data_IF_032300258145
#
_entry.id   IF_032300258145
#
_cell.length_a   1.000
_cell.length_b   1.000
_cell.length_c   1.000
_cell.angle_alpha   90.00
_cell.angle_beta   90.00
_cell.angle_gamma   90.00
#
_symmetry.space_group_name_H-M   'P 1'
#
loop_
_entity.id
_entity.type
_entity.pdbx_description
1 polymer ?
#
# COMPACT_ATOMS: atom_id res chain seq x y z
N UNK A 1 31.87 -5.07 -6.26
CA UNK A 1 31.29 -5.09 -5.46
C UNK A 1 29.91 -4.90 -5.41
N UNK A 2 29.59 -3.17 -4.57
CA UNK A 2 28.31 -3.07 -4.13
C UNK A 2 27.23 -3.06 -5.42
N UNK A 3 27.60 -3.22 -6.97
CA UNK A 3 26.89 -3.40 -8.03
C UNK A 3 26.04 -4.86 -7.64
N UNK A 4 26.84 -5.91 -7.90
CA UNK A 4 26.67 -7.73 -7.53
C UNK A 4 25.70 -7.30 -6.75
N UNK A 5 25.59 -6.94 -5.21
CA UNK A 5 25.18 -7.18 -4.22
C UNK A 5 23.56 -6.37 -4.24
N UNK A 6 23.66 -5.12 -5.41
CA UNK A 6 22.21 -4.30 -5.59
C UNK A 6 21.49 -5.07 -6.63
N UNK A 7 21.69 -5.71 -7.56
CA UNK A 7 21.40 -6.71 -8.86
C UNK A 7 21.04 -7.56 -7.82
N UNK A 8 21.60 -8.14 -6.98
CA UNK A 8 20.90 -9.38 -6.27
C UNK A 8 19.58 -9.00 -5.42
N UNK A 9 19.67 -8.30 -4.43
CA UNK A 9 19.07 -7.49 -3.60
C UNK A 9 17.50 -6.97 -4.33
N UNK A 10 17.97 -6.49 -5.75
CA UNK A 10 16.55 -6.44 -6.89
C UNK A 10 16.00 -7.26 -7.21
N UNK A 11 16.69 -8.59 -7.74
CA UNK A 11 16.12 -9.62 -8.29
C UNK A 11 15.30 -10.41 -7.34
N UNK A 12 15.77 -10.34 -5.59
CA UNK A 12 14.97 -10.99 -4.78
C UNK A 12 13.68 -10.70 -4.67
N UNK A 13 13.80 -8.46 -4.29
CA UNK A 13 12.41 -7.94 -4.27
C UNK A 13 11.40 -8.26 -5.57
N UNK A 14 12.10 -8.39 -6.61
CA UNK A 14 11.03 -8.68 -7.96
C UNK A 14 10.28 -10.11 -7.40
N UNK A 15 11.04 -11.05 -6.93
CA UNK A 15 10.89 -12.28 -6.93
C UNK A 15 9.48 -12.63 -5.24
N UNK A 16 9.45 -11.49 -5.02
CA UNK A 16 8.60 -11.53 -3.87
C UNK A 16 8.93 -11.60 -2.52
N UNK A 17 10.17 -11.61 -2.28
CA UNK A 17 10.81 -11.54 -1.02
C UNK A 17 10.62 -10.28 -0.15
N UNK A 18 10.52 -10.56 1.23
CA UNK A 18 9.97 -9.96 2.20
C UNK A 18 11.62 -8.62 2.38
N UNK A 19 11.05 -7.60 2.15
CA UNK A 19 12.52 -6.59 2.39
C UNK A 19 13.24 -6.76 4.01
N UNK A 20 12.32 -7.38 4.88
CA UNK A 20 13.08 -7.20 5.91
C UNK A 20 13.75 -8.52 5.92
N UNK A 21 13.66 -10.01 4.83
CA UNK A 21 14.50 -11.32 4.75
C UNK A 21 15.67 -10.28 3.85
N UNK A 22 15.51 -9.61 2.81
CA UNK A 22 16.75 -9.66 2.11
C UNK A 22 17.28 -8.96 2.63
N UNK A 23 17.22 -7.69 3.13
CA UNK A 23 18.18 -6.27 4.09
C UNK A 23 19.07 -7.85 5.01
N UNK A 24 17.90 -8.88 5.67
CA UNK A 24 18.84 -9.53 6.64
C UNK A 24 19.82 -10.82 6.01
N UNK A 25 19.71 -11.18 4.77
CA UNK A 25 20.69 -11.64 4.34
C UNK A 25 21.33 -10.88 3.70
N UNK A 26 21.44 -9.64 3.54
CA UNK A 26 22.14 -8.99 2.52
C UNK A 26 23.35 -8.27 3.50
N UNK A 27 23.18 -8.97 4.67
CA UNK A 27 23.76 -8.94 6.36
C UNK A 27 24.95 -9.87 6.31
N UNK A 28 23.92 -10.95 6.38
CA UNK A 28 24.65 -12.16 6.67
C UNK A 28 25.54 -12.57 5.50
N UNK A 29 24.92 -12.40 3.92
CA UNK A 29 26.28 -12.07 3.15
C UNK A 29 27.65 -11.38 3.44
N UNK A 30 27.22 -9.96 3.59
CA UNK A 30 28.40 -9.58 3.70
C UNK A 30 29.42 -9.79 5.14
N UNK A 31 28.67 -10.71 5.77
CA UNK A 31 29.57 -11.06 7.44
C UNK A 31 30.32 -12.04 6.62
N UNK A 32 29.94 -13.19 5.93
CA UNK A 32 30.22 -13.81 5.43
C UNK A 32 31.36 -13.76 4.38
N UNK A 33 31.09 -12.96 3.95
CA UNK A 33 32.20 -12.89 2.81
C UNK A 33 33.20 -11.69 3.51
N UNK A 34 33.31 -11.10 4.61
CA UNK A 34 34.22 -10.70 5.59
C UNK A 34 35.13 -11.64 6.32
N UNK A 35 34.17 -12.48 6.50
CA UNK A 35 35.14 -13.77 7.08
C UNK A 35 35.80 -14.37 6.27
N UNK A 36 35.51 -15.01 4.56
CA UNK A 36 35.94 -15.55 3.68
C UNK A 36 37.24 -14.64 3.23
N UNK A 37 37.27 -13.53 3.14
CA UNK A 37 38.41 -12.76 2.91
C UNK A 37 39.23 -12.54 4.43
N UNK A 38 38.79 -12.70 5.34
CA UNK A 38 40.10 -12.65 6.36
C UNK A 38 40.57 -13.97 6.59
N UNK A 39 40.24 -15.40 6.22
CA UNK A 39 40.58 -16.64 5.67
C UNK A 39 41.57 -16.43 4.65
N UNK A 40 41.29 -16.23 3.79
CA UNK A 40 42.65 -15.52 2.25
C UNK A 40 43.23 -14.76 2.47
N UNK A 41 43.46 -13.36 3.58
CA UNK A 41 44.67 -12.78 3.91
C UNK A 41 45.05 -13.49 4.79
N UNK A 42 44.70 -14.58 6.31
CA UNK A 42 45.46 -15.63 6.63
C UNK A 42 46.15 -16.53 5.66
N UNK A 43 45.64 -16.83 4.24
CA UNK A 43 46.46 -17.91 3.61
C UNK A 43 47.68 -17.07 2.80
N UNK A 44 48.18 -15.82 2.60
CA UNK A 44 49.12 -14.71 2.44
C UNK A 44 48.71 -14.55 1.50
N UNK A 45 47.00 -14.23 0.93
CA UNK A 45 46.31 -12.77 -0.12
C UNK A 45 46.71 -11.70 0.10
N UNK A 46 47.19 -10.81 -0.77
CA UNK A 46 47.06 -9.37 -0.23
C UNK A 46 45.42 -9.05 -0.87
N UNK A 47 45.06 -8.34 -0.02
CA UNK A 47 43.73 -7.50 0.61
C UNK A 47 42.68 -7.62 -0.57
N UNK A 48 43.20 -7.22 -1.68
CA UNK A 48 42.53 -7.36 -2.84
C UNK A 48 42.34 -8.23 -3.69
N UNK A 49 42.99 -9.24 -3.72
CA UNK A 49 42.97 -10.50 -4.24
C UNK A 49 42.23 -11.86 -3.12
N UNK A 50 42.39 -11.29 -1.97
CA UNK A 50 41.61 -12.27 -1.14
C UNK A 50 39.80 -11.76 -0.81
N UNK A 51 39.47 -10.52 -1.28
CA UNK A 51 38.26 -10.21 -1.61
C UNK A 51 38.09 -10.48 -2.85
N UNK A 52 38.07 -10.75 -3.95
CA UNK A 52 38.37 -11.10 -5.16
C UNK A 52 38.24 -12.87 -5.24
N UNK A 53 38.78 -13.54 -4.41
CA UNK A 53 38.98 -15.02 -4.05
C UNK A 53 37.75 -15.64 -3.17
N UNK A 54 37.63 -14.89 -2.01
CA UNK A 54 36.39 -14.61 -1.21
C UNK A 54 34.77 -14.72 -2.27
N UNK A 55 35.07 -13.48 -3.37
CA UNK A 55 33.73 -13.16 -3.85
C UNK A 55 33.40 -14.93 -4.61
N UNK A 56 34.19 -15.22 -5.35
CA UNK A 56 34.48 -16.34 -6.09
C UNK A 56 33.95 -17.40 -5.52
N UNK A 57 34.85 -17.99 -4.37
CA UNK A 57 33.59 -18.60 -3.18
C UNK A 57 32.10 -18.58 -3.11
N UNK A 58 32.03 -17.15 -2.58
CA UNK A 58 30.55 -17.16 -2.26
C UNK A 58 29.61 -17.44 -3.12
N UNK A 59 29.96 -17.61 -4.62
CA UNK A 59 29.34 -18.30 -5.72
C UNK A 59 28.80 -16.82 -6.61
N UNK A 60 27.77 -17.65 -7.61
CA UNK A 60 27.33 -16.49 -8.92
C UNK A 60 25.77 -15.63 -7.91
N UNK A 61 25.56 -14.45 -7.87
CA UNK A 61 24.08 -13.98 -7.78
C UNK A 61 23.23 -14.83 -7.98
N UNK A 62 23.22 -15.64 -9.16
CA UNK A 62 22.24 -17.11 -9.37
C UNK A 62 21.49 -17.77 -8.47
N UNK A 63 23.24 -18.09 -8.04
CA UNK A 63 22.47 -19.27 -7.12
C UNK A 63 22.27 -18.91 -6.11
N UNK A 64 23.37 -17.82 -5.33
CA UNK A 64 22.82 -17.29 -4.43
C UNK A 64 20.92 -16.96 -4.22
N UNK A 65 20.52 -16.04 -4.90
CA UNK A 65 18.94 -15.67 -5.76
C UNK A 65 18.40 -17.54 -5.67
N UNK A 66 18.65 -18.25 -6.73
CA UNK A 66 17.93 -19.17 -6.47
C UNK A 66 17.34 -20.06 -5.03
N UNK A 67 18.39 -20.09 -4.50
CA UNK A 67 18.74 -20.95 -3.12
C UNK A 67 17.57 -19.81 -1.86
N UNK A 68 17.34 -18.59 -2.49
CA UNK A 68 16.26 -17.64 -1.68
C UNK A 68 15.03 -17.91 -1.89
N UNK A 69 15.27 -17.89 -3.36
CA UNK A 69 13.64 -17.63 -3.97
C UNK A 69 12.22 -19.25 -4.01
N UNK A 70 13.68 -20.30 -3.77
CA UNK A 70 13.14 -21.44 -3.62
C UNK A 70 12.19 -21.55 -2.27
N UNK A 71 12.68 -20.88 -1.54
CA UNK A 71 11.79 -20.98 0.16
C UNK A 71 10.72 -20.36 -0.23
N UNK A 72 10.00 -20.56 0.33
CA UNK A 72 8.19 -20.08 0.34
C UNK A 72 8.37 -19.60 1.33
N UNK A 73 8.75 -19.60 2.39
CA UNK A 73 8.57 -18.90 3.70
C UNK A 73 9.15 -17.17 3.74
N UNK A 74 10.18 -17.30 2.59
CA UNK A 74 10.88 -16.11 2.77
C UNK A 74 10.05 -14.79 1.74
N UNK A 75 8.88 -15.64 1.30
CA UNK A 75 7.86 -14.54 0.24
C UNK A 75 7.19 -13.84 1.19
N UNK A 76 6.64 -12.57 0.87
CA UNK A 76 5.81 -11.90 1.68
C UNK A 76 4.69 -12.44 1.03
N UNK A 77 3.34 -11.89 1.81
CA UNK A 77 2.05 -12.72 2.55
C UNK A 77 0.62 -12.06 0.48
N UNK A 78 1.55 -10.77 0.42
CA UNK A 78 1.61 -10.08 -0.98
C UNK A 78 1.62 -10.77 -2.10
N UNK A 79 3.18 -11.71 -2.02
CA UNK A 79 3.86 -12.09 -3.07
C UNK A 79 3.07 -13.69 -3.05
N UNK A 80 2.83 -14.08 -2.32
CA UNK A 80 1.93 -15.54 -1.95
C UNK A 80 0.67 -15.62 -2.43
N UNK A 81 0.11 -14.50 -2.03
CA UNK A 81 -1.33 -14.40 -2.78
C UNK A 81 -2.04 -13.20 -2.87
N UNK A 82 -1.33 -12.44 -4.26
CA UNK A 82 -1.43 -11.11 -4.79
C UNK A 82 -2.81 -11.20 -5.17
N UNK A 83 -3.94 -12.10 -5.24
CA UNK A 83 -5.31 -11.83 -5.05
C UNK A 83 -6.05 -11.26 -4.05
N UNK A 84 -5.61 -11.92 -2.78
CA UNK A 84 -5.87 -11.64 -1.55
C UNK A 84 -5.70 -10.25 -1.03
N UNK A 85 -4.02 -9.79 -1.20
CA UNK A 85 -3.42 -9.07 -0.95
C UNK A 85 -4.01 -7.56 -1.80
N UNK A 86 -4.72 -7.59 -2.67
CA UNK A 86 -4.92 -6.65 -3.76
C UNK A 86 -6.14 -6.70 -4.16
N UNK A 87 -7.37 -7.60 -4.07
CA UNK A 87 -8.53 -7.79 -4.49
C UNK A 87 -9.34 -7.49 -3.04
N UNK A 88 -8.97 -8.44 -1.79
CA UNK A 88 -9.68 -8.39 -0.75
C UNK A 88 -9.35 -7.71 0.13
N UNK A 89 -7.99 -7.34 1.00
CA UNK A 89 -7.45 -7.16 1.49
C UNK A 89 -7.85 -5.27 1.59
N UNK A 90 -7.97 -4.52 0.57
CA UNK A 90 -8.39 -3.29 0.22
C UNK A 90 -9.80 -3.21 0.55
N UNK A 91 -10.60 -4.54 0.34
CA UNK A 91 -12.14 -3.65 0.09
C UNK A 91 -12.33 -3.97 1.84
N UNK A 92 -12.38 -5.13 2.63
CA UNK A 92 -11.94 -5.26 4.17
C UNK A 92 -11.13 -3.65 4.41
N UNK A 93 -10.00 -3.35 4.36
CA UNK A 93 -9.85 -2.35 4.89
C UNK A 93 -10.95 -1.03 4.76
N UNK A 94 -11.22 -0.74 3.34
CA UNK A 94 -12.52 -0.17 3.25
C UNK A 94 -13.34 0.13 3.59
N UNK A 95 -13.73 -1.19 3.74
CA UNK A 95 -15.20 -1.46 4.63
C UNK A 95 -15.05 -1.24 6.58
N UNK A 96 -13.52 -2.08 6.17
CA UNK A 96 -13.93 -0.90 8.17
C UNK A 96 -13.45 0.24 8.14
N UNK A 97 -13.09 1.38 7.59
CA UNK A 97 -12.86 2.68 7.74
C UNK A 97 -14.52 3.23 7.66
N UNK A 98 -15.07 2.70 6.51
CA UNK A 98 -16.37 3.18 6.38
C UNK A 98 -17.69 2.77 7.60
N UNK A 99 -17.45 1.80 8.36
CA UNK A 99 -17.92 1.19 9.69
C UNK A 99 -17.62 2.30 10.56
N UNK A 100 -16.25 2.18 10.85
CA UNK A 100 -15.62 3.14 11.99
C UNK A 100 -16.07 5.05 11.18
N UNK A 101 -16.42 5.37 10.34
CA UNK A 101 -17.21 6.18 10.19
C UNK A 101 -18.49 6.62 10.22
N UNK A 102 -19.35 5.83 10.04
CA UNK A 102 -20.91 4.68 10.26
C UNK A 102 -21.05 5.39 12.16
N UNK A 103 -20.15 4.96 12.35
CA UNK A 103 -19.96 4.44 14.44
C UNK A 103 -20.33 5.88 14.73
N UNK A 104 -18.51 6.54 14.04
CA UNK A 104 -18.49 8.33 14.38
C UNK A 104 -20.13 9.16 14.01
N UNK A 105 -20.51 8.86 12.75
CA UNK A 105 -21.95 9.37 12.46
C UNK A 105 -23.16 9.22 13.43
N UNK A 106 -23.09 7.68 13.64
CA UNK A 106 -24.19 7.69 14.64
C UNK A 106 -23.78 8.05 16.20
N UNK A 107 -22.95 7.93 16.92
CA UNK A 107 -22.37 8.34 18.05
C UNK A 107 -22.71 9.68 18.14
N UNK A 108 -21.84 10.56 17.10
CA UNK A 108 -21.81 12.03 17.02
C UNK A 108 -23.45 12.62 17.19
N UNK A 109 -23.89 11.50 16.57
CA UNK A 109 -25.96 12.01 16.27
C UNK A 109 -26.51 12.00 17.82
N UNK A 110 -26.58 10.97 18.59
CA UNK A 110 -26.64 10.56 19.83
C UNK A 110 -26.19 11.35 20.80
N UNK A 111 -25.27 11.77 20.70
CA UNK A 111 -24.62 12.90 21.93
C UNK A 111 -24.81 14.53 21.63
N UNK A 112 -24.81 14.86 20.34
CA UNK A 112 -24.75 16.22 20.10
C UNK A 112 -25.83 16.72 19.25
N UNK A 113 -26.67 15.67 18.98
CA UNK A 113 -27.95 16.10 18.01
C UNK A 113 -29.21 15.19 18.56
N UNK A 114 -29.33 14.98 20.07
CA UNK A 114 -30.41 13.91 20.07
C UNK A 114 -31.54 14.26 19.50
N UNK A 115 -32.46 15.70 19.85
CA UNK A 115 -33.66 16.20 19.23
C UNK A 115 -33.76 16.17 17.64
N UNK A 116 -32.47 16.31 16.67
CA UNK A 116 -32.49 16.60 15.37
C UNK A 116 -33.07 15.16 14.54
N UNK A 117 -34.17 15.21 13.73
CA UNK A 117 -34.65 14.01 12.92
C UNK A 117 -33.48 13.36 11.53
N UNK A 118 -32.14 14.35 11.26
CA UNK A 118 -30.94 14.13 10.27
C UNK A 118 -29.81 14.57 11.24
N UNK A 119 -28.38 13.89 11.42
CA UNK A 119 -27.15 14.48 11.65
C UNK A 119 -26.60 15.36 10.21
N UNK A 120 -27.68 15.79 9.33
CA UNK A 120 -26.59 16.66 8.32
C UNK A 120 -27.42 17.94 8.41
N UNK A 121 -27.48 18.68 9.76
CA UNK A 121 -27.90 20.05 10.09
C UNK A 121 -26.69 20.74 10.59
N UNK A 122 -27.08 22.27 10.45
CA UNK A 122 -25.89 23.35 10.41
C UNK A 122 -25.42 23.00 11.98
N UNK A 123 -23.97 22.47 11.90
CA UNK A 123 -23.47 22.11 13.47
C UNK A 123 -22.69 23.60 13.80
N UNK A 124 -23.11 24.69 14.43
CA UNK A 124 -22.78 25.47 15.84
C UNK A 124 -21.83 25.46 16.82
N UNK A 125 -21.92 24.06 17.21
CA UNK A 125 -21.11 23.40 18.06
C UNK A 125 -19.43 23.49 17.63
N UNK A 126 -18.61 23.95 18.57
CA UNK A 126 -16.91 23.33 17.78
C UNK A 126 -16.90 22.26 17.70
N UNK A 127 -17.17 21.31 18.97
CA UNK A 127 -16.41 20.19 19.36
C UNK A 127 -17.30 19.37 18.46
N UNK A 128 -18.86 19.73 18.47
CA UNK A 128 -19.19 18.55 17.38
C UNK A 128 -18.73 18.76 15.95
N UNK A 129 -18.67 20.01 15.69
CA UNK A 129 -17.52 20.32 14.08
C UNK A 129 -16.49 19.71 13.89
N UNK A 130 -15.53 19.33 15.04
CA UNK A 130 -14.72 18.36 15.02
C UNK A 130 -15.07 16.96 14.93
N UNK A 131 -15.45 16.52 16.01
CA UNK A 131 -15.91 14.84 15.67
C UNK A 131 -16.62 14.47 14.09
N UNK A 132 -17.81 15.56 13.85
CA UNK A 132 -18.25 14.84 12.35
C UNK A 132 -17.35 15.25 11.87
N UNK A 133 -16.42 16.12 11.94
CA UNK A 133 -15.39 16.49 10.56
C UNK A 133 -14.44 15.36 10.56
N UNK A 134 -14.15 14.69 11.89
CA UNK A 134 -13.32 13.43 11.53
C UNK A 134 -14.30 12.33 10.62
N UNK A 135 -15.46 12.18 11.46
CA UNK A 135 -15.88 11.51 10.48
C UNK A 135 -15.76 11.55 9.06
N UNK A 136 -16.06 12.68 8.79
CA UNK A 136 -16.23 13.01 7.45
C UNK A 136 -15.17 12.98 6.63
N UNK A 137 -14.01 13.28 6.74
CA UNK A 137 -12.55 13.02 6.46
C UNK A 137 -12.39 11.45 6.25
N UNK A 138 -13.07 10.81 7.44
CA UNK A 138 -12.86 9.59 7.33
C UNK A 138 -13.46 8.77 6.31
N UNK A 139 -14.88 9.53 6.10
CA UNK A 139 -15.36 8.63 4.67
C UNK A 139 -15.18 9.32 3.49
N UNK A 140 -14.67 10.39 3.24
CA UNK A 140 -14.55 10.76 2.01
C UNK A 140 -12.98 10.49 1.64
N UNK A 141 -11.92 10.64 2.69
CA UNK A 141 -10.78 10.18 2.47
C UNK A 141 -10.14 8.89 2.37
N UNK A 142 -11.31 7.67 2.84
CA UNK A 142 -10.59 6.53 3.24
C UNK A 142 -10.18 5.56 1.67
N UNK A 143 -10.98 5.74 0.45
CA UNK A 143 -10.62 5.36 -0.76
C UNK A 143 -9.12 5.49 -1.02
N UNK A 144 -9.17 7.06 -0.83
CA UNK A 144 -7.92 7.33 -1.22
C UNK A 144 -6.54 7.26 0.04
N UNK A 145 -6.87 7.18 0.88
CA UNK A 145 -5.83 7.02 1.64
C UNK A 145 -5.09 5.50 2.00
N UNK A 146 -6.45 4.52 1.46
CA UNK A 146 -5.86 2.96 1.00
C UNK A 146 -5.27 3.03 -0.12
N UNK A 147 -5.78 3.50 -0.87
CA UNK A 147 -5.35 3.27 -2.29
C UNK A 147 -3.70 3.39 -2.29
N UNK A 148 -3.59 4.73 -1.21
CA UNK A 148 -1.98 5.31 -1.37
C UNK A 148 -1.59 4.00 -0.58
N UNK A 149 -1.62 3.42 0.27
CA UNK A 149 -0.85 2.56 1.45
C UNK A 149 -0.77 1.42 0.71
N UNK A 150 -1.58 1.06 -0.34
CA UNK A 150 -1.53 0.06 -1.30
C UNK A 150 -0.17 0.10 -2.53
N UNK A 151 -0.46 1.47 -3.32
CA UNK A 151 0.19 1.87 -3.83
C UNK A 151 1.47 1.63 -3.42
N UNK A 152 2.15 2.00 -2.01
CA UNK A 152 3.62 1.96 -1.57
C UNK A 152 3.56 0.55 -1.26
N UNK A 153 3.12 -0.35 -0.74
CA UNK A 153 3.34 -1.90 -0.78
C UNK A 153 3.48 -2.09 -2.51
N UNK A 154 3.00 -1.47 -3.27
CA UNK A 154 3.23 -2.19 -4.39
C UNK A 154 4.72 -1.76 -4.98
N UNK A 155 5.00 -0.82 -4.47
CA UNK A 155 5.94 -0.14 -4.86
C UNK A 155 7.30 -0.69 -4.06
N UNK A 156 7.20 -1.09 -2.84
CA UNK A 156 7.79 -1.88 -2.05
C UNK A 156 8.22 -2.86 -2.53
N UNK A 157 7.48 -3.44 -3.24
CA UNK A 157 7.53 -4.91 -3.54
C UNK A 157 7.37 -5.29 -4.98
N UNK A 158 7.78 -4.14 -5.55
CA UNK A 158 7.76 -4.13 -7.36
C UNK A 158 6.87 -4.86 -8.00
N UNK A 159 5.87 -5.70 -7.42
CA UNK A 159 5.06 -5.68 -7.84
C UNK A 159 4.86 -5.41 -9.63
N UNK A 160 3.85 -6.67 -10.44
CA UNK A 160 3.45 -6.09 -11.76
C UNK A 160 2.57 -5.77 -11.63
N UNK A 161 2.59 -4.21 -12.58
CA UNK A 161 1.39 -3.16 -12.69
C UNK A 161 -0.06 -3.62 -12.40
N UNK A 162 -0.28 -4.37 -13.02
CA UNK A 162 -2.17 -5.16 -13.05
C UNK A 162 -2.97 -5.23 -11.78
N UNK A 163 -1.86 -5.57 -11.16
CA UNK A 163 -2.75 -5.87 -9.12
C UNK A 163 -3.10 -4.54 -8.77
N UNK A 164 -2.11 -3.61 -8.78
CA UNK A 164 -2.44 -2.26 -8.23
C UNK A 164 -3.24 -1.43 -9.10
N UNK A 165 -3.50 -1.56 -9.82
CA UNK A 165 -4.36 -0.91 -10.84
C UNK A 165 -5.80 -1.69 -11.10
N UNK A 166 -5.92 -3.36 -10.54
CA UNK A 166 -7.43 -3.38 -10.00
C UNK A 166 -7.47 -3.59 -9.04
N UNK A 167 -6.63 -3.48 -7.84
CA UNK A 167 -7.34 -2.83 -6.83
C UNK A 167 -7.29 -0.77 -6.82
N UNK A 168 -6.85 0.15 -7.50
CA UNK A 168 -7.34 1.19 -7.20
C UNK A 168 -8.80 1.49 -7.99
N UNK A 169 -8.92 0.62 -9.26
CA UNK A 169 -10.61 0.49 -9.84
C UNK A 169 -11.25 -0.38 -9.37
N UNK A 170 -10.77 -1.01 -7.92
CA UNK A 170 -11.93 -1.56 -6.96
C UNK A 170 -12.20 -0.54 -5.70
N UNK A 171 -11.58 -0.13 -5.61
CA UNK A 171 -11.67 1.27 -4.71
C UNK A 171 -12.46 2.42 -4.96
N UNK A 172 -11.56 2.67 -6.42
CA UNK A 172 -13.02 3.90 -7.26
C UNK A 172 -13.82 3.77 -6.94
N UNK A 173 -14.32 2.33 -7.81
CA UNK A 173 -15.82 2.11 -7.88
C UNK A 173 -16.52 1.86 -6.48
N UNK A 174 -16.10 1.12 -5.42
CA UNK A 174 -16.77 0.91 -4.30
C UNK A 174 -16.65 2.16 -3.30
N UNK A 175 -16.02 2.99 -4.09
CA UNK A 175 -15.77 4.58 -2.94
C UNK A 175 -16.77 5.79 -3.63
N UNK A 176 -17.07 5.42 -5.09
CA UNK A 176 -17.94 6.79 -5.71
C UNK A 176 -19.26 5.84 -5.58
N UNK A 177 -19.32 4.24 -5.38
CA UNK A 177 -21.01 3.75 -4.97
C UNK A 177 -21.12 3.98 -3.75
N UNK A 178 -20.51 4.36 -2.42
CA UNK A 178 -20.67 4.64 -1.34
C UNK A 178 -22.13 5.85 -0.72
N UNK A 179 -23.16 5.33 -0.21
CA UNK A 179 -23.69 6.29 0.18
C UNK A 179 -24.06 6.19 1.20
N UNK A 180 -24.13 7.08 2.52
CA UNK A 180 -24.55 7.04 3.76
C UNK A 180 -26.19 7.43 3.73
N UNK A 181 -26.95 7.44 4.06
CA UNK A 181 -28.18 7.25 4.77
C UNK A 181 -28.60 7.43 6.00
N UNK A 182 -28.88 8.50 6.67
CA UNK A 182 -29.05 8.56 8.16
C UNK A 182 -30.74 9.34 8.51
N UNK A 183 -30.89 8.36 9.37
CA UNK A 183 -32.80 9.00 9.38
C UNK A 183 -33.30 8.55 10.59
N UNK A 184 -34.26 9.32 11.28
CA UNK A 184 -35.01 8.32 12.39
C UNK A 184 -36.06 7.85 11.85
N UNK A 185 -36.30 6.67 12.55
CA UNK A 185 -37.13 5.47 12.14
C UNK A 185 -38.30 5.90 12.70
N UNK A 186 -39.76 5.15 12.66
CA UNK A 186 -40.99 5.68 13.07
C UNK A 186 -41.06 5.30 14.41
N UNK A 187 -40.20 4.24 15.23
CA UNK A 187 -39.95 4.14 16.76
C UNK A 187 -39.37 4.91 17.50
N UNK A 188 -39.16 6.30 16.80
CA UNK A 188 -38.43 7.26 16.86
C UNK A 188 -36.66 6.85 17.15
N UNK A 189 -36.44 5.76 16.65
CA UNK A 189 -35.02 5.35 16.86
C UNK A 189 -34.17 5.45 15.92
N UNK A 190 -32.64 6.16 16.05
CA UNK A 190 -31.94 6.92 14.99
C UNK A 190 -31.05 5.47 14.47
N UNK A 191 -31.29 5.68 13.28
CA UNK A 191 -30.58 4.77 12.19
C UNK A 191 -29.77 5.18 11.50
N UNK A 192 -28.25 4.44 11.37
CA UNK A 192 -27.23 5.19 10.33
C UNK A 192 -27.16 3.44 9.36
N UNK A 193 -27.79 3.59 8.10
CA UNK A 193 -27.42 2.44 7.00
C UNK A 193 -26.17 3.23 6.05
N UNK A 194 -25.77 2.17 5.61
CA UNK A 194 -24.73 2.55 4.47
C UNK A 194 -25.47 1.61 3.01
N UNK A 195 -25.00 1.95 1.76
CA UNK A 195 -26.00 1.25 0.67
C UNK A 195 -24.41 1.51 -0.36
N UNK A 196 -24.90 0.85 -1.77
CA UNK A 196 -24.35 0.95 -2.51
C UNK A 196 -24.98 1.22 -3.79
N UNK A 197 -24.59 2.63 -4.43
CA UNK A 197 -25.44 3.01 -5.74
C UNK A 197 -24.58 2.98 -6.83
N UNK A 198 -24.71 2.52 -7.93
CA UNK A 198 -24.31 2.32 -9.15
C UNK A 198 -24.73 2.88 -10.07
N UNK A 199 -25.85 4.21 -9.78
CA UNK A 199 -26.24 4.65 -11.25
C UNK A 199 -27.61 4.06 -11.90
N UNK A 200 -28.51 4.13 -11.07
CA UNK A 200 -29.44 3.49 -12.17
C UNK A 200 -30.78 4.47 -13.15
N UNK A 201 -29.58 5.61 -13.15
CA UNK A 201 -30.68 6.52 -13.99
C UNK A 201 -29.31 7.16 -14.37
N UNK A 202 -29.14 8.19 -15.81
CA UNK A 202 -28.63 8.65 -16.71
C UNK A 202 -27.47 9.93 -15.82
N UNK A 203 -28.15 10.69 -15.08
CA UNK A 203 -28.14 11.73 -14.28
C UNK A 203 -26.87 10.98 -12.96
N UNK A 204 -27.59 10.33 -12.79
CA UNK A 204 -26.64 9.31 -11.28
C UNK A 204 -25.93 8.11 -11.98
N UNK A 205 -25.22 8.10 -13.01
CA UNK A 205 -24.61 7.27 -13.60
C UNK A 205 -23.41 8.25 -13.70
N UNK A 206 -23.82 9.58 -14.12
CA UNK A 206 -22.30 10.67 -14.52
C UNK A 206 -21.79 11.06 -13.43
N UNK A 207 -22.57 11.11 -12.90
CA UNK A 207 -21.93 11.81 -11.23
C UNK A 207 -21.18 10.09 -10.37
N UNK A 208 -21.42 9.24 -10.91
CA UNK A 208 -21.05 7.90 -10.15
C UNK A 208 -19.58 8.09 -10.58
N UNK A 209 -19.59 8.10 -12.19
CA UNK A 209 -18.06 8.20 -13.39
C UNK A 209 -17.90 9.16 -12.77
N UNK A 210 -18.17 10.47 -12.61
CA UNK A 210 -17.14 11.17 -11.98
C UNK A 210 -16.24 11.32 -10.71
N UNK A 211 -16.98 10.96 -9.87
CA UNK A 211 -17.06 10.38 -8.58
C UNK A 211 -15.72 9.20 -8.67
N UNK A 212 -16.03 8.39 -9.45
CA UNK A 212 -15.03 7.22 -9.54
C UNK A 212 -13.82 7.83 -10.21
N UNK A 213 -14.02 8.55 -10.89
CA UNK A 213 -12.64 9.54 -12.05
C UNK A 213 -11.83 10.38 -10.69
N UNK A 214 -12.43 10.62 -10.02
CA UNK A 214 -11.42 11.55 -9.25
C UNK A 214 -11.34 11.14 -8.27
N UNK A 215 -11.45 9.68 -7.49
CA UNK A 215 -11.48 9.12 -6.72
C UNK A 215 -9.65 8.39 -7.30
N UNK A 216 -10.30 7.60 -8.49
CA UNK A 216 -8.87 7.19 -9.34
C UNK A 216 -7.59 7.96 -9.71
N UNK A 217 -8.12 9.26 -10.07
CA UNK A 217 -6.70 10.06 -10.29
C UNK A 217 -5.69 10.60 -8.93
N UNK A 218 -6.54 10.31 -8.18
CA UNK A 218 -6.20 11.07 -6.67
C UNK A 218 -5.43 9.96 -5.73
N UNK A 219 -5.78 8.50 -6.17
CA UNK A 219 -5.39 7.33 -5.84
C UNK A 219 -3.72 7.24 -6.77
N UNK A 220 -3.83 7.49 -8.06
CA UNK A 220 -2.67 7.13 -8.50
C UNK A 220 -1.30 7.65 -8.42
N UNK A 221 -1.84 9.39 -8.30
CA UNK A 221 -1.27 10.29 -8.41
C UNK A 221 0.35 10.40 -7.80
N UNK A 222 0.44 9.79 -6.61
CA UNK A 222 1.61 9.60 -6.00
C UNK A 222 2.66 8.19 -6.51
N UNK A 223 1.49 7.44 -7.53
CA UNK A 223 2.45 6.12 -8.20
C UNK A 223 3.16 6.63 -9.08
N UNK A 224 2.32 7.44 -10.23
CA UNK A 224 3.03 8.36 -11.13
C UNK A 224 4.23 9.09 -10.72
N UNK A 225 3.65 9.91 -9.74
CA UNK A 225 5.15 11.43 -9.20
C UNK A 225 5.95 10.52 -8.61
N UNK A 226 5.90 9.21 -8.05
CA UNK A 226 7.12 8.35 -7.91
C UNK A 226 7.96 7.71 -8.82
N UNK A 227 6.95 7.25 -10.17
CA UNK A 227 7.53 6.23 -11.51
C UNK A 227 8.56 7.18 -12.19
N UNK A 228 7.77 8.90 -12.21
CA UNK A 228 8.42 10.14 -12.89
C UNK A 228 9.60 10.56 -11.87
N UNK A 229 9.49 10.48 -10.98
CA UNK A 229 10.65 10.45 -10.00
C UNK A 229 11.97 9.54 -10.34
N UNK A 230 11.35 8.31 -10.48
CA UNK A 230 12.75 6.92 -10.51
C UNK A 230 13.21 7.17 -11.97
N UNK A 231 12.59 7.38 -12.66
CA UNK A 231 12.78 7.73 -14.35
C UNK A 231 13.93 9.14 -14.14
N UNK A 232 13.74 9.61 -13.63
CA UNK A 232 14.56 10.97 -13.44
C UNK A 232 15.86 10.76 -12.84
N UNK A 233 16.11 10.04 -11.71
CA UNK A 233 16.68 9.54 -10.67
C UNK A 233 18.00 8.79 -11.36
N UNK A 234 17.61 7.96 -12.63
CA UNK A 234 17.59 7.11 -13.57
C UNK A 234 18.57 7.98 -14.62
N UNK A 235 18.64 9.36 -14.66
CA UNK A 235 19.45 9.74 -15.47
C UNK A 235 20.55 10.65 -14.10
N UNK A 236 20.34 10.48 -12.97
CA UNK A 236 21.18 11.62 -12.61
C UNK A 236 22.01 10.09 -11.76
N UNK A 237 21.89 9.01 -11.94
CA UNK A 237 22.95 7.69 -11.28
C UNK A 237 23.90 7.82 -12.56
N UNK A 238 23.62 7.85 -13.34
CA UNK A 238 24.61 7.76 -14.88
C UNK A 238 25.73 8.97 -14.83
N UNK A 239 25.39 9.85 -14.00
CA UNK A 239 26.20 11.28 -14.57
C UNK A 239 27.46 11.18 -12.88
N UNK A 240 27.15 10.27 -12.01
CA UNK A 240 27.83 9.77 -10.64
C UNK A 240 28.48 8.83 -10.54
N UNK A 241 28.34 7.93 -11.45
CA UNK A 241 29.33 6.93 -12.05
C UNK A 241 30.72 6.47 -12.73
#
# INVERSE_FOLDING_TARGET
>A
MEKQFRELRERLLRAGIAPRHVRRYMRELKDHLADLSVEEERAGHDRSVAEQKALARLGTSDDLARAMITQRQFRSWSARAPWAAFGLGPLLLLAACYLIACTILWTGWRIFLPTASTPFVGILDERAMIYFGVGRMLYFGAPIFVGWALATVAMRQRLSSGWPILAASLLAVFGAAAQVRAGRAADASQQVSMTFSFGASSPEMLSFLFHALVIATLEVLPYFVWRLASKRTGFLFRLMC
#
